data_IF_677141259730
#
_entry.id   IF_677141259730
#
_cell.length_a   1.000
_cell.length_b   1.000
_cell.length_c   1.000
_cell.angle_alpha   90.00
_cell.angle_beta   90.00
_cell.angle_gamma   90.00
#
_symmetry.space_group_name_H-M   'P 1'
#
loop_
_entity.id
_entity.type
_entity.pdbx_description
1 polymer ?
#
# COMPACT_ATOMS: atom_id res chain seq x y z
N UNK A 1 27.36 2.30 16.99
CA UNK A 1 25.69 2.12 16.57
C UNK A 1 24.65 2.85 15.15
N UNK A 2 24.59 2.58 14.33
CA UNK A 2 24.38 3.82 13.53
C UNK A 2 22.69 4.56 13.56
N UNK A 3 22.56 5.87 13.88
CA UNK A 3 21.18 6.88 14.09
C UNK A 3 20.45 5.76 13.17
N UNK A 4 19.24 5.57 13.47
CA UNK A 4 18.42 5.33 12.34
C UNK A 4 17.76 6.39 12.65
N UNK A 5 17.67 7.28 11.22
CA UNK A 5 16.75 7.88 10.89
C UNK A 5 15.24 8.04 11.43
N UNK A 6 15.23 8.65 12.38
CA UNK A 6 13.01 7.95 12.20
C UNK A 6 12.70 8.19 11.09
N UNK A 7 12.05 7.16 10.54
CA UNK A 7 10.91 7.29 9.39
C UNK A 7 9.89 8.22 9.86
N UNK A 8 9.28 8.88 9.61
CA UNK A 8 7.54 9.42 9.76
C UNK A 8 7.27 9.19 8.52
N UNK A 9 5.44 8.96 9.07
CA UNK A 9 4.43 9.18 8.34
C UNK A 9 3.27 10.09 8.33
N UNK A 10 2.83 10.68 7.97
CA UNK A 10 2.19 12.03 7.88
C UNK A 10 2.77 12.72 9.14
N UNK A 11 3.85 13.55 9.09
CA UNK A 11 5.07 13.79 10.13
C UNK A 11 4.70 13.81 11.58
N UNK A 12 4.03 11.94 11.64
CA UNK A 12 4.42 11.39 13.11
C UNK A 12 5.91 10.93 13.17
N UNK A 13 6.28 11.86 14.84
CA UNK A 13 7.68 10.82 14.57
C UNK A 13 7.82 8.89 15.28
N UNK A 14 8.88 8.70 14.93
CA UNK A 14 9.28 7.44 15.00
C UNK A 14 7.95 6.76 14.74
N UNK A 15 7.37 6.85 13.34
CA UNK A 15 6.13 6.12 13.15
C UNK A 15 6.64 5.38 11.73
N UNK A 16 7.69 4.64 11.59
CA UNK A 16 7.88 3.44 10.51
C UNK A 16 7.52 2.43 11.07
N UNK A 17 7.25 0.94 9.99
CA UNK A 17 7.11 -0.04 10.04
C UNK A 17 7.64 -0.76 11.46
N UNK A 18 9.03 -0.44 10.81
CA UNK A 18 9.92 -0.90 12.38
C UNK A 18 9.93 -0.40 13.70
N UNK A 19 9.37 0.70 13.98
CA UNK A 19 9.74 1.42 14.76
C UNK A 19 9.15 0.67 16.01
N UNK A 20 9.67 0.44 17.35
CA UNK A 20 9.20 0.22 18.65
C UNK A 20 8.27 0.82 18.90
N UNK A 21 7.58 2.01 18.58
CA UNK A 21 6.06 2.78 18.98
C UNK A 21 5.23 2.16 17.64
N UNK A 22 5.31 1.63 17.00
CA UNK A 22 4.61 1.62 16.02
C UNK A 22 3.87 0.22 16.50
N UNK A 23 2.46 0.12 16.45
CA UNK A 23 1.63 -0.78 16.94
C UNK A 23 0.26 -0.63 16.08
N UNK A 24 0.76 -1.73 15.06
CA UNK A 24 -0.79 -1.55 13.98
C UNK A 24 -2.07 -2.64 14.96
N UNK A 25 -3.20 -2.01 14.62
CA UNK A 25 -3.97 -2.75 14.77
C UNK A 25 -4.50 -2.50 16.34
N UNK A 26 -3.42 -1.70 17.41
CA UNK A 26 -3.24 -1.44 18.52
C UNK A 26 -4.25 0.21 18.74
N UNK A 27 -4.91 -0.18 19.91
CA UNK A 27 -5.67 1.50 20.25
C UNK A 27 -4.62 3.03 20.65
N UNK A 28 -3.65 2.62 20.58
CA UNK A 28 -2.40 3.41 20.90
C UNK A 28 -1.06 3.41 20.26
N UNK A 29 -0.43 4.32 20.42
CA UNK A 29 1.08 4.28 19.47
C UNK A 29 1.00 4.76 18.56
N UNK A 30 1.93 5.06 17.37
CA UNK A 30 2.53 5.90 16.28
C UNK A 30 1.46 5.22 14.99
N UNK A 31 1.64 4.02 15.03
CA UNK A 31 0.55 2.76 14.02
C UNK A 31 -1.39 3.87 14.69
N UNK A 32 -1.47 3.96 15.73
CA UNK A 32 -2.97 4.74 15.37
C UNK A 32 -3.30 5.98 15.19
N UNK A 33 -2.28 6.81 15.48
CA UNK A 33 -2.07 8.35 14.75
C UNK A 33 -2.03 8.58 13.65
N UNK A 34 -0.84 7.68 12.75
CA UNK A 34 -1.12 8.06 11.75
C UNK A 34 -2.37 6.74 10.75
N UNK A 35 -2.81 6.25 11.54
CA UNK A 35 -4.12 5.98 10.84
C UNK A 35 -5.27 6.82 10.83
N UNK A 36 -5.48 7.33 12.15
CA UNK A 36 -6.22 8.52 11.94
C UNK A 36 -6.18 9.47 10.87
N UNK A 37 -4.78 10.26 11.14
CA UNK A 37 -4.77 11.22 10.30
C UNK A 37 -4.80 10.58 8.75
N UNK A 38 -4.49 9.68 8.11
CA UNK A 38 -5.22 8.60 7.27
C UNK A 38 -6.54 8.47 6.73
N UNK A 39 -7.06 8.52 8.00
CA UNK A 39 -8.76 8.32 7.63
C UNK A 39 -9.46 9.58 7.80
N UNK A 40 -8.66 11.14 8.25
CA UNK A 40 -9.08 12.43 7.79
C UNK A 40 -8.80 12.72 6.29
N UNK A 41 -7.48 12.27 6.12
CA UNK A 41 -7.35 12.96 4.72
C UNK A 41 -7.77 11.88 3.86
N UNK A 42 -8.54 11.41 3.62
CA UNK A 42 -8.69 10.61 2.78
C UNK A 42 -10.20 10.28 3.18
N UNK A 43 -10.89 10.84 3.76
CA UNK A 43 -12.50 11.26 4.16
C UNK A 43 -13.82 11.32 3.25
N UNK A 44 -13.27 11.59 1.92
CA UNK A 44 -13.83 12.01 0.79
C UNK A 44 -13.91 11.17 -0.12
N UNK A 45 -15.07 10.57 -1.12
CA UNK A 45 -14.59 9.74 -2.27
C UNK A 45 -14.09 10.38 -3.69
N UNK A 46 -13.77 11.95 -3.40
CA UNK A 46 -13.05 13.04 -4.31
C UNK A 46 -11.81 12.88 -4.44
N UNK A 47 -10.73 13.01 -2.57
CA UNK A 47 -10.04 12.66 -2.63
C UNK A 47 -9.09 11.25 -2.86
N UNK A 48 -10.12 9.97 -2.10
CA UNK A 48 -9.60 8.69 -2.63
C UNK A 48 -9.72 8.43 -4.34
N UNK A 49 -10.71 8.99 -4.83
CA UNK A 49 -10.40 8.83 -6.49
C UNK A 49 -9.15 9.45 -7.22
N UNK A 50 -9.27 10.49 -6.84
CA UNK A 50 -7.42 11.63 -7.02
C UNK A 50 -6.56 10.68 -6.49
N UNK A 51 -6.52 10.06 -5.61
CA UNK A 51 -5.19 9.29 -4.92
C UNK A 51 -5.12 8.41 -5.65
N UNK A 52 -5.95 7.26 -6.21
CA UNK A 52 -6.03 6.43 -7.28
C UNK A 52 -5.60 6.88 -8.81
N UNK A 53 -6.46 7.91 -9.00
CA UNK A 53 -5.40 8.23 -9.81
C UNK A 53 -4.73 8.64 -10.43
N UNK A 54 -3.75 9.21 -9.43
CA UNK A 54 -2.44 9.91 -9.20
C UNK A 54 -1.95 8.75 -9.27
N UNK A 55 -1.89 7.67 -8.30
CA UNK A 55 -1.15 6.17 -8.50
C UNK A 55 -0.59 5.86 -9.42
N UNK A 56 -2.32 5.46 -10.50
CA UNK A 56 -2.23 4.72 -11.65
C UNK A 56 -1.32 5.14 -12.91
N UNK A 57 -1.45 6.78 -12.79
CA UNK A 57 -1.09 7.49 -13.90
C UNK A 57 0.55 7.66 -12.69
N UNK A 58 1.14 7.38 -11.86
CA UNK A 58 2.44 7.89 -11.89
C UNK A 58 2.41 9.28 -11.92
N UNK A 59 1.71 10.31 -11.37
CA UNK A 59 1.92 11.32 -11.66
C UNK A 59 3.20 12.14 -10.72
N UNK A 60 2.96 13.66 -10.76
CA UNK A 60 3.96 14.34 -9.76
C UNK A 60 3.48 14.30 -8.54
N UNK A 61 1.70 14.42 -8.81
CA UNK A 61 0.80 14.29 -7.17
C UNK A 61 1.63 12.97 -6.53
N UNK A 62 1.48 11.31 -7.10
CA UNK A 62 1.96 10.40 -6.64
C UNK A 62 3.26 10.78 -6.03
N UNK A 63 4.41 11.03 -7.37
CA UNK A 63 5.56 11.38 -6.36
C UNK A 63 5.90 12.06 -5.40
N UNK A 64 5.22 13.14 -4.92
CA UNK A 64 5.20 13.93 -3.68
C UNK A 64 4.16 13.31 -2.49
N UNK A 65 3.43 12.16 -2.84
CA UNK A 65 3.35 11.30 -1.39
C UNK A 65 3.98 10.17 -0.67
N UNK A 66 4.91 10.31 0.40
CA UNK A 66 5.41 9.54 0.84
C UNK A 66 4.91 7.73 1.03
N UNK A 67 5.91 6.99 0.01
CA UNK A 67 5.47 5.79 -0.47
C UNK A 67 4.62 5.05 0.98
N UNK A 68 5.60 5.08 2.66
CA UNK A 68 4.97 5.18 3.68
C UNK A 68 3.72 5.40 3.70
N UNK A 69 3.09 6.66 3.14
CA UNK A 69 1.76 6.99 3.78
C UNK A 69 0.94 5.87 3.14
N UNK A 70 0.97 5.76 1.14
CA UNK A 70 0.70 4.86 0.66
C UNK A 70 0.22 3.05 1.34
N UNK A 71 1.62 3.00 1.46
CA UNK A 71 1.46 1.68 2.76
C UNK A 71 0.51 1.69 3.29
N UNK A 72 0.43 2.23 3.82
CA UNK A 72 -0.69 3.29 5.00
C UNK A 72 -2.36 2.91 4.62
N UNK A 73 -1.95 3.78 3.32
CA UNK A 73 -3.88 3.48 2.82
C UNK A 73 -4.10 2.24 2.49
N UNK A 74 -3.12 1.37 2.39
CA UNK A 74 -3.54 -0.28 1.45
C UNK A 74 -3.62 -0.80 2.96
N UNK A 75 -2.93 -0.54 3.70
CA UNK A 75 -3.02 -1.18 5.33
C UNK A 75 -4.40 -1.10 5.90
N UNK A 76 -5.14 -0.25 5.61
CA UNK A 76 -6.55 0.03 6.10
C UNK A 76 -7.34 -0.40 5.17
N UNK A 77 -7.16 -0.34 3.87
CA UNK A 77 -7.98 -0.84 2.54
C UNK A 77 -8.10 -2.28 2.84
N UNK A 78 -6.75 -3.19 3.22
CA UNK A 78 -7.00 -4.66 3.31
C UNK A 78 -7.29 -4.93 4.99
N UNK A 79 -7.33 -3.74 5.73
CA UNK A 79 -8.03 -4.38 6.86
C UNK A 79 -9.64 -4.27 7.25
N UNK A 80 -10.20 -3.29 6.35
CA UNK A 80 -11.06 -3.03 6.34
C UNK A 80 -11.81 -4.17 5.30
N UNK A 81 -11.55 -4.73 4.26
CA UNK A 81 -11.64 -5.73 3.07
C UNK A 81 -11.62 -7.33 3.84
N UNK A 82 -11.14 -7.30 4.89
CA UNK A 82 -11.02 -8.38 5.49
C UNK A 82 -12.45 -8.71 6.09
N UNK A 83 -13.07 -7.51 6.78
CA UNK A 83 -14.73 -7.48 7.50
C UNK A 83 -16.03 -7.98 6.46
N UNK A 84 -15.63 -7.22 4.94
CA UNK A 84 -16.78 -7.44 3.92
C UNK A 84 -16.28 -8.11 2.78
N UNK A 85 -15.02 -8.87 2.87
CA UNK A 85 -14.59 -10.00 1.98
C UNK A 85 -14.14 -9.65 0.80
N UNK A 86 -13.78 -8.18 0.71
CA UNK A 86 -13.32 -7.54 -0.71
C UNK A 86 -11.82 -7.72 -0.35
N UNK A 87 -10.73 -8.44 0.46
CA UNK A 87 -9.41 -8.05 0.48
C UNK A 87 -9.22 -9.40 -0.50
N UNK A 88 -9.88 -10.19 -1.14
CA UNK A 88 -9.58 -11.67 -1.64
C UNK A 88 -10.09 -12.47 -0.88
N UNK A 89 -10.17 -12.89 0.21
CA UNK A 89 -10.18 -14.08 1.61
C UNK A 89 -8.84 -14.70 2.09
N UNK A 90 -9.30 -15.94 2.02
CA UNK A 90 -7.96 -17.00 2.43
C UNK A 90 -7.13 -16.40 1.23
N UNK A 91 -5.70 -16.12 1.52
CA UNK A 91 -4.66 -15.96 0.93
C UNK A 91 -4.55 -15.27 -0.06
N UNK A 92 -5.57 -13.88 0.47
CA UNK A 92 -5.71 -12.48 -0.18
C UNK A 92 -4.59 -11.65 0.50
N UNK A 93 -4.91 -10.30 0.36
CA UNK A 93 -4.41 -9.37 1.04
C UNK A 93 -4.53 -8.65 2.66
N UNK A 94 -5.37 -9.98 3.30
CA UNK A 94 -5.26 -10.18 4.49
C UNK A 94 -3.33 -10.62 5.38
N UNK A 95 -3.03 -11.63 3.52
CA UNK A 95 -1.82 -12.22 4.61
C UNK A 95 -0.55 -10.86 4.17
N UNK A 96 -0.67 -10.20 3.16
CA UNK A 96 0.07 -9.19 2.97
C UNK A 96 -0.06 -8.13 4.06
N UNK A 97 -0.98 -8.04 4.51
CA UNK A 97 -1.23 -7.10 6.01
C UNK A 97 -0.30 -7.65 7.08
N UNK A 98 -0.55 -9.19 6.87
CA UNK A 98 0.11 -9.58 8.49
C UNK A 98 1.69 -9.57 8.12
N UNK A 99 2.15 -9.91 6.53
CA UNK A 99 3.60 -9.93 6.27
C UNK A 99 4.21 -7.88 6.52
N UNK A 100 2.83 -7.11 6.33
CA UNK A 100 3.68 -5.98 6.11
C UNK A 100 3.68 -5.55 8.14
N UNK A 101 2.67 -5.71 8.37
CA UNK A 101 2.83 -5.28 9.98
C UNK A 101 3.27 -6.73 10.69
N UNK A 102 4.13 -7.25 10.25
CA UNK A 102 5.62 -7.66 11.00
C UNK A 102 6.77 -7.20 10.93
N UNK A 103 6.80 -6.43 9.77
CA UNK A 103 7.50 -5.84 9.32
C UNK A 103 9.27 -5.97 9.38
N UNK A 104 9.28 -7.67 8.56
CA UNK A 104 10.48 -8.45 8.23
C UNK A 104 10.38 -8.19 6.79
N UNK A 105 10.04 -9.24 6.28
CA UNK A 105 9.66 -9.73 4.74
C UNK A 105 9.79 -8.06 3.69
N UNK A 106 9.73 -6.93 3.82
CA UNK A 106 9.37 -5.89 3.63
C UNK A 106 10.02 -4.81 3.67
N UNK A 107 10.81 -4.98 4.65
CA UNK A 107 11.82 -3.94 5.75
C UNK A 107 13.46 -4.44 5.93
N UNK A 108 13.42 -5.60 5.85
CA UNK A 108 14.63 -6.26 6.32
C UNK A 108 15.86 -6.01 4.92
N UNK A 109 15.65 -5.87 3.52
CA UNK A 109 16.30 -5.14 2.80
C UNK A 109 15.43 -4.30 1.66
N UNK A 110 15.64 -2.87 1.42
CA UNK A 110 14.75 -1.85 1.20
C UNK A 110 14.42 -2.16 -0.56
N UNK A 111 15.48 -2.78 -1.08
CA UNK A 111 15.30 -3.23 -2.70
C UNK A 111 14.81 -4.18 -2.94
N UNK A 112 14.83 -5.12 -2.29
CA UNK A 112 14.05 -6.63 -2.34
C UNK A 112 12.77 -6.24 -1.32
N UNK A 113 12.31 -5.88 -0.87
CA UNK A 113 11.59 -4.93 0.15
C UNK A 113 10.05 -4.80 -1.09
N UNK A 114 10.54 -3.56 -1.82
CA UNK A 114 9.34 -3.27 -2.32
C UNK A 114 9.79 -3.97 -4.10
N UNK A 115 10.10 -4.81 -4.19
CA UNK A 115 9.78 -6.07 -5.41
C UNK A 115 9.21 -7.21 -4.44
N UNK A 116 9.62 -7.46 -3.58
CA UNK A 116 8.65 -8.46 -2.76
C UNK A 116 7.10 -8.10 -2.82
N UNK A 117 6.82 -6.84 -2.08
CA UNK A 117 5.71 -6.33 -1.98
C UNK A 117 4.87 -6.24 -3.18
N UNK A 118 5.66 -5.80 -4.32
CA UNK A 118 4.92 -5.72 -5.67
C UNK A 118 4.46 -7.11 -6.01
N UNK A 119 5.30 -8.15 -6.08
CA UNK A 119 4.97 -9.10 -6.02
C UNK A 119 4.24 -9.99 -5.43
N UNK A 120 3.49 -10.19 -4.40
CA UNK A 120 3.20 -10.57 -3.32
C UNK A 120 1.28 -9.85 -3.54
N UNK A 121 1.66 -8.48 -3.76
CA UNK A 121 0.15 -8.16 -4.61
C UNK A 121 -0.24 -7.99 -5.51
N UNK A 122 0.46 -8.12 -6.48
CA UNK A 122 0.48 -8.57 -7.67
C UNK A 122 -0.07 -10.48 -8.26
N UNK A 123 0.00 -11.63 -7.41
CA UNK A 123 -0.06 -12.63 -7.53
C UNK A 123 -1.34 -12.67 -6.99
N UNK A 124 -1.66 -11.83 -6.02
CA UNK A 124 -3.31 -11.84 -5.62
C UNK A 124 -4.25 -10.73 -5.89
N UNK A 125 -4.03 -10.44 -7.13
CA UNK A 125 -4.85 -9.55 -7.77
C UNK A 125 -5.76 -9.89 -8.18
N UNK A 126 -5.70 -11.06 -8.58
CA UNK A 126 -7.00 -11.82 -9.80
C UNK A 126 -8.16 -12.56 -8.83
N UNK A 127 -7.83 -12.44 -7.28
CA UNK A 127 -8.81 -12.41 -5.91
C UNK A 127 -9.62 -11.58 -6.04
N UNK A 128 -9.21 -9.85 -6.36
CA UNK A 128 -10.12 -9.06 -5.66
C UNK A 128 -11.31 -9.19 -7.00
N UNK A 129 -11.13 -9.93 -8.02
CA UNK A 129 -11.82 -9.95 -9.21
C UNK A 129 -12.53 -8.35 -10.03
N UNK A 130 -10.99 -8.25 -10.50
CA UNK A 130 -10.69 -6.93 -11.37
C UNK A 130 -11.69 -6.83 -12.93
N UNK A 131 -11.95 -6.10 -13.18
CA UNK A 131 -12.06 -5.91 -14.81
C UNK A 131 -11.01 -6.33 -15.22
N UNK A 132 -11.45 -6.52 -16.68
CA UNK A 132 -10.47 -7.26 -17.73
C UNK A 132 -9.28 -6.06 -17.95
N UNK A 133 -9.85 -4.73 -17.77
CA UNK A 133 -9.09 -3.62 -18.47
C UNK A 133 -7.49 -3.54 -17.18
N UNK A 134 -8.14 -3.33 -15.55
CA UNK A 134 -7.55 -3.65 -15.00
C UNK A 134 -6.08 -4.75 -14.77
N UNK A 135 -7.16 -6.02 -14.96
CA UNK A 135 -5.67 -7.23 -15.36
C UNK A 135 -5.00 -6.97 -16.58
N UNK A 136 -5.41 -6.21 -17.31
CA UNK A 136 -4.09 -6.19 -18.80
C UNK A 136 -3.48 -5.11 -17.99
N UNK A 137 -3.62 -4.10 -17.03
CA UNK A 137 -2.74 -3.50 -16.88
C UNK A 137 -1.87 -3.69 -15.79
N UNK A 138 -2.26 -4.50 -14.74
CA UNK A 138 -1.54 -5.41 -13.75
C UNK A 138 -0.34 -6.24 -14.51
N UNK A 139 -0.98 -7.19 -15.82
CA UNK A 139 0.06 -8.21 -16.12
C UNK A 139 1.01 -6.99 -16.93
N UNK A 140 0.67 -6.35 -17.77
CA UNK A 140 1.58 -5.23 -18.80
C UNK A 140 2.55 -5.20 -17.27
N UNK A 141 2.38 -4.49 -16.04
CA UNK A 141 3.60 -3.85 -15.37
C UNK A 141 4.57 -5.05 -14.60
N UNK A 142 3.98 -6.49 -15.24
CA UNK A 142 5.38 -7.33 -14.78
C UNK A 142 5.83 -7.19 -16.31
N UNK A 143 5.81 -7.05 -17.06
CA UNK A 143 6.44 -7.65 -18.88
C UNK A 143 7.37 -6.45 -18.70
N UNK A 144 7.06 -5.17 -17.59
CA UNK A 144 7.40 -4.24 -18.44
C UNK A 144 8.62 -4.33 -16.94
N UNK A 145 8.11 -4.86 -15.80
CA UNK A 145 9.42 -4.47 -14.67
C UNK A 145 10.62 -5.77 -14.95
N UNK A 146 10.53 -6.58 -16.29
CA UNK A 146 11.87 -7.45 -15.99
C UNK A 146 13.26 -6.95 -17.49
N UNK A 147 12.85 -5.72 -17.83
CA UNK A 147 13.27 -4.46 -18.98
C UNK A 147 14.16 -3.80 -18.17
N UNK A 148 14.55 -4.25 -17.12
CA UNK A 148 15.81 -3.37 -16.40
C UNK A 148 15.94 -1.54 -15.93
N UNK A 149 14.97 -1.36 -16.84
CA UNK A 149 14.86 0.40 -17.11
C UNK A 149 13.74 0.83 -16.51
N UNK A 150 12.55 -0.07 -15.75
CA UNK A 150 11.17 0.63 -15.01
C UNK A 150 11.58 1.04 -13.51
N UNK A 151 11.47 2.24 -12.94
CA UNK A 151 11.36 2.51 -11.30
C UNK A 151 10.17 1.97 -11.14
N UNK A 152 11.02 0.67 -9.95
CA UNK A 152 10.27 -0.05 -9.21
C UNK A 152 9.21 0.97 -8.22
N UNK A 153 9.85 1.46 -7.90
CA UNK A 153 8.64 2.56 -6.90
C UNK A 153 7.60 3.11 -8.05
N UNK A 154 7.58 3.97 -8.81
CA UNK A 154 6.26 3.74 -10.13
C UNK A 154 5.70 2.85 -10.36
N UNK A 155 6.55 1.70 -10.47
CA UNK A 155 5.54 0.19 -10.72
C UNK A 155 5.03 -0.40 -9.69
N UNK A 156 5.58 0.16 -8.43
CA UNK A 156 4.74 -0.59 -7.04
C UNK A 156 3.48 0.57 -6.87
N UNK A 157 3.54 1.85 -7.17
CA UNK A 157 2.84 2.73 -6.90
C UNK A 157 1.45 2.72 -7.93
N UNK A 158 1.35 2.34 -8.89
CA UNK A 158 0.65 2.12 -9.82
C UNK A 158 0.09 0.81 -9.34
N UNK A 159 0.98 -0.50 -9.47
CA UNK A 159 0.00 -1.81 -8.69
C UNK A 159 -0.67 -1.28 -7.49
N UNK A 160 -0.37 -0.28 -6.23
CA UNK A 160 -0.73 0.17 -5.14
C UNK A 160 -2.28 0.28 -6.04
N UNK A 161 -2.23 1.95 -6.62
CA UNK A 161 -3.88 1.90 -7.22
C UNK A 161 -4.76 1.03 -7.48
N UNK A 162 -4.27 0.16 -8.50
CA UNK A 162 -4.99 -0.56 -9.34
C UNK A 162 -5.74 -1.85 -8.11
N UNK A 163 -5.02 -1.94 -7.21
CA UNK A 163 -5.00 -2.79 -5.71
C UNK A 163 -6.47 -1.82 -4.98
N UNK A 164 -6.11 -1.25 -4.90
CA UNK A 164 -7.10 0.10 -4.22
C UNK A 164 -8.42 -0.04 -5.17
N UNK A 165 -8.41 0.56 -6.04
CA UNK A 165 -9.55 0.16 -6.99
C UNK A 165 -10.55 -0.48 -7.00
N UNK A 166 -9.56 -1.71 -7.42
CA UNK A 166 -10.23 -3.05 -7.21
C UNK A 166 -11.12 -3.78 -6.14
N UNK A 167 -10.58 -3.02 -5.00
CA UNK A 167 -10.81 -3.34 -2.92
C UNK A 167 -11.96 -2.38 -3.35
N UNK A 168 -12.56 -1.55 -4.36
CA UNK A 168 -13.95 -0.84 -4.35
C UNK A 168 -13.37 0.70 -2.82
N UNK A 169 -11.94 0.91 -2.94
CA UNK A 169 -11.60 2.03 -1.72
C UNK A 169 -12.12 3.40 -1.93
N UNK A 170 -12.57 3.76 -3.19
CA UNK A 170 -13.54 5.08 -3.66
C UNK A 170 -14.94 5.33 -2.93
N UNK A 171 -15.62 3.70 -2.66
CA UNK A 171 -16.59 3.56 -2.01
C UNK A 171 -16.68 3.10 -0.36
N UNK A 172 -15.80 2.51 0.22
CA UNK A 172 -15.44 2.27 1.11
C UNK A 172 -14.48 2.30 2.16
N UNK A 173 -13.70 3.25 1.62
CA UNK A 173 -12.34 3.96 2.76
C UNK A 173 -12.40 5.01 3.46
#
# INVERSE_FOLDING_TARGET
MPKSTSKTIYGVPNSGWTSPSWNWGSASGTGHDCAKICRQTYSTKEVRLNLINSLILSDETAKAIDFEEVKLVMALAWQNGRWDGSDGGVGGYGDVLSMMANAKRYEENVEDGKTLLFRDMQERFHLLDPNNEDEIMMKQLLDNSDNNDIDIDTTLRCCSGLVLKAMGFIQNG
#
